data_IF_454757532185
#
_entry.id   IF_454757532185
#
_cell.length_a   1.000
_cell.length_b   1.000
_cell.length_c   1.000
_cell.angle_alpha   90.00
_cell.angle_beta   90.00
_cell.angle_gamma   90.00
#
_symmetry.space_group_name_H-M   'P 1'
#
loop_
_entity.id
_entity.type
_entity.pdbx_description
1 polymer ?
#
# COMPACT_ATOMS: atom_id res chain seq x y z
N UNK A 1 -11.66 -5.49 9.65
CA UNK A 1 -10.59 -6.46 9.75
C UNK A 1 -10.83 -7.91 9.46
N UNK A 2 -12.52 -7.91 9.13
CA UNK A 2 -13.02 -9.26 8.67
C UNK A 2 -12.08 -9.76 7.49
N UNK A 3 -11.87 -8.76 6.39
CA UNK A 3 -10.95 -9.30 5.44
C UNK A 3 -9.49 -9.96 5.31
N UNK A 4 -9.17 -9.18 6.08
CA UNK A 4 -7.77 -9.88 6.40
C UNK A 4 -8.16 -11.06 7.53
N UNK A 5 -8.52 -11.30 8.42
CA UNK A 5 -9.08 -12.46 9.17
C UNK A 5 -8.97 -13.76 8.17
N UNK A 6 -10.17 -12.75 7.40
CA UNK A 6 -10.72 -14.33 6.05
C UNK A 6 -9.66 -14.17 5.12
N UNK A 7 -8.66 -13.64 5.02
CA UNK A 7 -7.64 -13.93 4.43
C UNK A 7 -6.26 -14.78 4.87
N UNK A 8 -6.07 -14.31 6.02
CA UNK A 8 -5.43 -14.90 7.06
C UNK A 8 -5.82 -16.43 8.11
N UNK A 9 -6.90 -16.31 7.65
CA UNK A 9 -7.48 -17.53 8.89
C UNK A 9 -8.17 -18.73 8.36
N UNK A 10 -8.30 -17.98 6.77
CA UNK A 10 -9.12 -19.32 5.71
C UNK A 10 -8.66 -19.25 4.51
N UNK A 11 -8.36 -18.36 3.63
CA UNK A 11 -7.62 -18.42 2.82
C UNK A 11 -6.68 -18.77 1.86
N UNK A 12 -5.63 -18.59 3.08
CA UNK A 12 -4.24 -18.72 3.08
C UNK A 12 -3.78 -20.16 3.43
N UNK A 13 -4.32 -20.79 4.87
CA UNK A 13 -4.46 -22.06 4.93
C UNK A 13 -5.22 -22.81 4.07
N UNK A 14 -6.18 -22.54 3.36
CA UNK A 14 -7.15 -23.79 2.09
C UNK A 14 -6.19 -23.66 1.01
N UNK A 15 -5.73 -22.42 0.33
CA UNK A 15 -4.50 -22.76 -0.10
C UNK A 15 -3.16 -23.24 -0.18
N UNK A 16 -2.85 -22.87 0.69
CA UNK A 16 -1.59 -24.20 1.28
C UNK A 16 -2.04 -25.45 1.69
N UNK A 17 -3.42 -25.93 1.72
CA UNK A 17 -3.40 -27.19 1.63
C UNK A 17 -3.78 -27.97 0.21
N UNK A 18 -3.72 -27.12 -0.94
CA UNK A 18 -3.53 -27.38 -1.97
C UNK A 18 -2.07 -27.81 -2.75
N UNK A 19 -1.67 -28.17 -4.03
CA UNK A 19 -0.46 -29.08 -4.33
C UNK A 19 -0.89 -27.75 -6.19
N UNK A 20 0.90 -27.58 -6.35
CA UNK A 20 0.86 -26.73 -7.35
C UNK A 20 0.54 -28.10 -8.68
N UNK A 21 0.11 -27.36 -9.65
CA UNK A 21 -0.57 -28.21 -11.37
C UNK A 21 0.94 -29.77 -11.41
N UNK A 22 2.18 -29.27 -10.82
CA UNK A 22 3.46 -30.03 -10.79
C UNK A 22 3.41 -30.87 -9.45
N UNK A 23 2.28 -30.80 -8.32
CA UNK A 23 2.34 -31.72 -7.74
C UNK A 23 3.23 -30.89 -5.88
N UNK A 24 4.27 -30.28 -6.23
CA UNK A 24 4.33 -29.57 -5.37
C UNK A 24 3.49 -28.85 -4.09
N UNK A 25 3.91 -28.44 -2.71
CA UNK A 25 3.31 -28.36 -1.57
C UNK A 25 3.59 -26.97 -1.46
N UNK A 26 2.62 -26.01 -1.35
CA UNK A 26 2.68 -24.55 -0.89
C UNK A 26 2.87 -24.06 0.42
N UNK A 27 3.83 -23.66 0.39
CA UNK A 27 4.29 -22.95 1.68
C UNK A 27 5.01 -21.39 2.04
N UNK A 28 3.93 -20.87 2.45
CA UNK A 28 3.97 -19.22 2.17
C UNK A 28 4.69 -19.13 3.69
N UNK A 29 5.57 -18.32 3.32
CA UNK A 29 6.69 -17.21 4.72
C UNK A 29 5.35 -17.09 5.46
N UNK A 30 6.01 -17.05 6.64
CA UNK A 30 5.21 -16.79 8.00
C UNK A 30 5.63 -15.38 8.66
N UNK A 31 7.00 -14.99 8.01
CA UNK A 31 7.62 -13.72 8.53
C UNK A 31 6.95 -12.59 7.40
N UNK A 32 6.29 -11.66 8.19
CA UNK A 32 5.39 -10.13 7.32
C UNK A 32 6.79 -9.29 6.56
N UNK A 33 7.53 -9.28 6.79
CA UNK A 33 8.80 -9.09 5.66
C UNK A 33 8.57 -9.37 4.63
N UNK A 34 8.66 -10.65 4.36
CA UNK A 34 8.16 -11.63 3.24
C UNK A 34 6.92 -11.47 2.37
N UNK A 35 6.15 -10.32 3.30
CA UNK A 35 4.77 -10.46 2.61
C UNK A 35 4.35 -9.16 2.17
N UNK A 36 3.89 -8.65 0.69
CA UNK A 36 2.95 -7.86 -0.12
C UNK A 36 1.53 -7.78 -0.18
N UNK A 37 1.13 -7.36 0.34
CA UNK A 37 -0.01 -6.72 -0.23
C UNK A 37 -0.52 -5.64 -1.40
N UNK A 38 -1.35 -5.93 -2.35
CA UNK A 38 -1.61 -4.91 -3.84
C UNK A 38 -3.02 -5.32 -4.05
N UNK A 39 -3.46 -3.73 -4.13
CA UNK A 39 -4.76 -3.76 -5.04
C UNK A 39 -5.29 -2.55 -5.63
N UNK A 40 -6.09 -2.14 -6.32
CA UNK A 40 -6.36 -0.98 -7.09
C UNK A 40 -8.03 -0.73 -6.87
N UNK A 41 -7.91 0.64 -6.59
CA UNK A 41 -9.57 1.45 -6.12
C UNK A 41 -9.76 0.71 -5.02
N UNK A 42 -10.71 0.68 -4.80
CA UNK A 42 -11.26 -0.16 -3.61
C UNK A 42 -10.40 -1.19 -3.03
N UNK A 43 -9.83 -2.44 -3.77
CA UNK A 43 -8.71 -3.21 -3.64
C UNK A 43 -7.54 -2.36 -3.30
N UNK A 44 -7.07 -0.98 -3.61
CA UNK A 44 -6.23 -0.37 -3.11
C UNK A 44 -6.21 -0.17 -1.27
N UNK A 45 -7.14 0.94 -1.55
CA UNK A 45 -7.17 0.75 0.34
C UNK A 45 -7.88 -0.01 0.72
N UNK A 46 -8.47 -1.57 0.60
CA UNK A 46 -8.48 -2.46 1.32
C UNK A 46 -6.89 -2.98 1.11
N UNK A 47 -5.79 -3.06 0.67
CA UNK A 47 -4.65 -3.71 0.71
C UNK A 47 -4.36 -2.71 1.63
N UNK A 48 -4.19 -1.58 1.90
CA UNK A 48 -3.61 -0.88 2.86
C UNK A 48 -4.21 -1.14 4.20
N UNK A 49 -5.61 -0.82 4.39
CA UNK A 49 -6.61 -1.18 5.52
C UNK A 49 -5.60 -2.83 5.90
N UNK A 50 -5.50 -3.70 5.45
CA UNK A 50 -4.93 -5.42 5.68
C UNK A 50 -3.65 -5.04 6.53
N UNK A 51 -2.91 -4.41 5.82
CA UNK A 51 -1.41 -3.81 6.22
C UNK A 51 -1.72 -3.20 7.41
N UNK A 52 -2.15 -2.02 7.66
CA UNK A 52 -2.55 -1.55 8.40
C UNK A 52 -2.88 -1.79 9.89
N UNK A 53 -3.93 -2.77 9.64
CA UNK A 53 -4.62 -3.27 10.89
C UNK A 53 -4.03 -4.65 11.13
N UNK A 54 -2.85 -5.40 10.44
CA UNK A 54 -1.96 -6.61 10.58
C UNK A 54 -0.81 -6.16 10.39
N UNK A 55 0.01 -5.62 10.65
CA UNK A 55 1.46 -5.28 10.49
C UNK A 55 2.31 -6.61 10.31
N UNK A 56 1.77 -7.06 11.31
CA UNK A 56 2.04 -8.29 11.89
C UNK A 56 2.16 -9.53 10.77
N UNK A 57 1.18 -9.33 10.13
CA UNK A 57 0.97 -10.27 8.56
C UNK A 57 1.62 -9.79 7.35
N UNK A 58 1.52 -8.21 6.77
CA UNK A 58 2.11 -7.92 5.48
C UNK A 58 2.78 -6.61 6.28
N UNK A 59 3.89 -5.89 5.58
CA UNK A 59 4.91 -5.26 5.38
C UNK A 59 4.96 -4.45 4.46
N UNK A 60 4.45 -4.35 3.31
CA UNK A 60 4.91 -3.99 1.73
C UNK A 60 3.49 -4.06 1.25
N UNK A 61 3.13 -2.53 0.69
CA UNK A 61 1.80 -2.12 0.49
C UNK A 61 1.96 -1.61 -1.08
N UNK A 62 1.14 -1.79 -1.86
CA UNK A 62 0.73 -0.75 -3.39
C UNK A 62 -0.65 -1.44 -3.38
N UNK A 63 -0.69 0.31 -3.32
CA UNK A 63 -2.00 0.76 -3.63
C UNK A 63 -2.12 1.40 -4.94
N UNK A 64 -2.98 1.48 -5.94
CA UNK A 64 -3.41 2.17 -7.22
C UNK A 64 -4.30 2.56 -7.22
N UNK A 65 -4.64 3.91 -7.25
CA UNK A 65 -5.32 4.71 -7.58
C UNK A 65 -6.81 4.52 -6.81
N UNK A 66 -6.12 4.24 -5.35
CA UNK A 66 -6.74 3.59 -4.10
C UNK A 66 -8.17 4.88 -3.60
N UNK A 67 -8.91 4.24 -3.39
CA UNK A 67 -10.45 4.58 -2.89
C UNK A 67 -10.18 5.59 -1.54
N UNK A 68 -9.35 6.57 -1.27
CA UNK A 68 -9.39 6.96 -0.51
C UNK A 68 -10.40 8.35 -0.58
N UNK A 69 -10.92 7.90 -0.50
CA UNK A 69 -12.18 9.38 -0.30
C UNK A 69 -13.79 8.92 0.61
N UNK A 70 -14.60 10.05 0.18
CA UNK A 70 -15.37 10.00 1.12
C UNK A 70 -16.38 8.49 1.50
N UNK A 71 -15.76 7.14 0.57
CA UNK A 71 -16.59 5.98 0.53
C UNK A 71 -16.19 5.51 1.57
N UNK A 72 -16.90 4.73 2.65
CA UNK A 72 -17.33 4.05 4.19
C UNK A 72 -15.55 4.57 5.02
N UNK A 73 -15.38 5.94 4.68
CA UNK A 73 -14.72 6.63 5.93
C UNK A 73 -12.91 6.14 5.10
N UNK A 74 -13.02 6.14 4.11
CA UNK A 74 -11.56 6.08 2.88
C UNK A 74 -10.96 7.38 3.15
N UNK A 75 -11.47 8.96 3.60
CA UNK A 75 -10.67 9.55 3.68
C UNK A 75 -10.47 10.17 4.97
N UNK A 76 -10.41 9.43 6.01
CA UNK A 76 -10.34 9.39 7.12
C UNK A 76 -8.72 8.87 7.55
N UNK A 77 -8.45 8.03 7.16
CA UNK A 77 -6.96 7.88 6.89
C UNK A 77 -5.63 8.45 6.94
N UNK A 78 -6.06 9.80 6.61
CA UNK A 78 -4.66 10.77 6.66
C UNK A 78 -4.88 11.92 7.78
N UNK A 79 -5.67 11.59 8.58
CA UNK A 79 -6.19 12.07 10.33
C UNK A 79 -5.30 10.85 10.96
N UNK A 80 -5.91 9.53 10.83
CA UNK A 80 -5.68 8.36 11.41
C UNK A 80 -3.95 8.20 11.43
N UNK A 81 -3.73 8.03 10.67
CA UNK A 81 -2.09 8.20 10.02
C UNK A 81 -1.61 9.29 11.07
N UNK A 82 -1.67 10.16 10.79
CA UNK A 82 -1.16 11.82 11.62
C UNK A 82 -1.33 11.42 13.46
N UNK A 83 -2.50 10.94 13.75
CA UNK A 83 -2.57 10.53 15.10
C UNK A 83 -2.42 9.36 15.57
N UNK A 84 -1.72 8.53 14.79
CA UNK A 84 -1.47 7.09 15.49
C UNK A 84 0.62 7.00 15.08
N UNK A 85 0.70 6.05 16.31
CA UNK A 85 2.13 5.41 16.06
C UNK A 85 2.76 4.78 14.68
N UNK A 86 3.63 5.06 14.43
CA UNK A 86 3.85 4.51 12.69
C UNK A 86 4.51 3.12 12.73
N UNK A 87 3.57 1.97 12.14
CA UNK A 87 3.93 1.18 12.15
C UNK A 87 4.64 1.02 10.86
N UNK A 88 5.39 -0.44 10.91
CA UNK A 88 6.47 -1.43 10.08
C UNK A 88 5.91 -1.33 8.55
N UNK A 89 5.48 -0.46 8.15
CA UNK A 89 5.15 0.00 6.27
C UNK A 89 6.13 0.10 5.56
N UNK A 90 6.05 0.00 4.65
CA UNK A 90 6.75 0.10 3.02
C UNK A 90 5.59 0.40 2.31
N UNK A 91 5.35 1.92 1.85
CA UNK A 91 3.83 2.19 0.87
C UNK A 91 4.38 2.31 -0.30
N UNK A 92 3.54 2.14 -1.17
CA UNK A 92 4.02 2.75 -3.13
C UNK A 92 2.55 2.72 -3.19
N UNK A 93 2.36 4.22 -3.54
CA UNK A 93 0.96 4.98 -3.96
C UNK A 93 1.68 4.89 -5.83
N UNK A 94 0.18 4.85 -6.05
CA UNK A 94 -0.24 5.29 -7.20
C UNK A 94 -1.27 5.46 -7.99
N UNK A 95 -1.26 6.61 -8.94
CA UNK A 95 -2.48 7.11 -9.03
C UNK A 95 -2.32 8.19 -10.74
N UNK A 96 -3.40 8.33 -11.19
CA UNK A 96 -3.73 9.45 -12.40
C UNK A 96 -4.05 11.04 -11.97
N UNK A 97 -3.77 11.84 -12.70
CA UNK A 97 -4.13 13.18 -12.34
C UNK A 97 -5.21 13.93 -12.85
N UNK A 98 -5.96 12.50 -13.70
CA UNK A 98 -7.11 12.52 -14.38
C UNK A 98 -8.40 11.63 -13.88
N UNK A 99 -8.01 11.24 -12.38
CA UNK A 99 -8.90 10.30 -12.14
C UNK A 99 -10.16 10.71 -11.42
N UNK A 100 -10.87 9.88 -11.29
CA UNK A 100 -12.30 9.82 -11.27
C UNK A 100 -12.67 11.42 -10.27
N UNK A 101 -13.78 11.70 -9.94
CA UNK A 101 -14.33 13.06 -9.48
C UNK A 101 -16.01 12.41 -9.05
N UNK A 102 -16.39 12.42 -8.40
CA UNK A 102 -17.77 12.59 -7.75
C UNK A 102 -18.08 13.76 -6.41
N UNK A 103 -19.15 14.11 -6.54
CA UNK A 103 -19.23 15.29 -5.63
C UNK A 103 -20.05 14.99 -4.26
N UNK A 104 -19.96 13.81 -4.27
CA UNK A 104 -20.87 13.11 -2.86
C UNK A 104 -19.50 12.10 -2.33
N UNK A 105 -18.00 12.14 -3.10
CA UNK A 105 -17.34 11.02 -2.56
C UNK A 105 -15.57 11.89 -2.45
N UNK A 106 -15.73 13.00 -3.54
CA UNK A 106 -14.36 13.70 -3.39
C UNK A 106 -13.36 13.21 -4.81
N UNK A 107 -12.46 13.85 -4.92
CA UNK A 107 -11.60 13.20 -5.94
C UNK A 107 -10.63 12.48 -5.65
N UNK A 108 -10.48 11.42 -6.34
CA UNK A 108 -9.54 9.83 -5.70
C UNK A 108 -7.75 10.38 -5.91
N UNK A 109 -7.77 11.24 -6.75
CA UNK A 109 -6.26 11.43 -6.77
C UNK A 109 -5.90 12.66 -5.69
N UNK A 110 -6.76 13.36 -5.14
CA UNK A 110 -6.20 14.07 -3.99
C UNK A 110 -6.35 13.50 -2.61
N UNK A 111 -7.01 12.67 -2.69
CA UNK A 111 -7.32 11.53 -1.44
C UNK A 111 -5.85 10.52 -1.31
N UNK A 112 -5.49 10.22 -2.31
CA UNK A 112 -3.89 9.89 -2.77
C UNK A 112 -2.60 10.52 -2.24
N UNK A 113 -3.11 12.17 -3.00
CA UNK A 113 -1.86 13.45 -2.28
C UNK A 113 -2.27 13.16 -0.87
N UNK A 114 -3.28 13.36 -0.14
CA UNK A 114 -3.25 13.55 1.16
C UNK A 114 -2.99 11.93 1.76
N UNK A 115 -2.74 11.10 1.29
CA UNK A 115 -2.39 9.80 2.12
C UNK A 115 -0.33 9.96 1.80
N UNK A 116 -0.47 9.89 0.80
CA UNK A 116 1.37 10.67 0.92
C UNK A 116 1.93 11.31 1.75
N UNK A 117 1.01 12.59 1.96
CA UNK A 117 1.54 13.74 2.82
C UNK A 117 1.68 12.64 4.34
N UNK A 118 0.39 12.07 4.27
CA UNK A 118 0.19 11.95 6.03
C UNK A 118 1.26 10.81 6.37
N UNK A 119 1.72 9.96 5.29
CA UNK A 119 2.67 8.95 5.44
C UNK A 119 3.57 9.31 5.99
N UNK A 120 4.44 10.41 4.74
CA UNK A 120 5.80 10.91 4.89
C UNK A 120 5.31 11.85 6.20
N UNK A 121 5.01 12.48 6.69
CA UNK A 121 4.79 13.37 7.84
C UNK A 121 4.81 12.57 9.09
N UNK A 122 4.61 11.22 9.25
CA UNK A 122 4.50 10.03 9.90
C UNK A 122 5.79 9.50 10.11
N UNK A 123 6.82 9.45 9.24
CA UNK A 123 7.86 9.25 8.43
C UNK A 123 7.48 7.41 8.08
N UNK A 124 7.00 6.71 7.90
CA UNK A 124 6.40 5.99 6.90
C UNK A 124 7.64 5.83 5.78
N UNK A 125 8.00 5.01 5.25
CA UNK A 125 8.92 4.62 4.09
C UNK A 125 7.55 4.59 2.52
N UNK A 126 7.84 5.69 1.86
CA UNK A 126 6.68 5.97 1.01
C UNK A 126 7.06 6.35 0.02
N UNK A 127 6.78 5.38 -1.60
CA UNK A 127 7.23 6.63 -2.83
C UNK A 127 5.51 6.50 -3.48
N UNK A 128 5.75 7.19 -4.47
CA UNK A 128 4.80 7.19 -5.44
C UNK A 128 4.59 7.49 -6.92
N UNK A 129 4.19 6.90 -7.63
CA UNK A 129 4.08 7.12 -8.94
C UNK A 129 2.62 8.34 -9.67
N UNK A 130 3.06 9.63 -10.04
CA UNK A 130 1.61 10.02 -10.07
C UNK A 130 1.73 9.96 -11.82
N UNK A 131 0.54 9.55 -12.45
CA UNK A 131 0.84 9.42 -14.10
C UNK A 131 -0.62 10.83 -14.79
N UNK A 132 -0.77 10.87 -15.99
CA UNK A 132 -1.69 11.40 -16.31
C UNK A 132 -3.24 11.17 -17.34
N UNK A 133 -2.86 9.57 -16.36
CA UNK A 133 -4.19 9.23 -16.31
C UNK A 133 -5.20 8.81 -15.55
N UNK A 134 -6.54 8.20 -15.76
CA UNK A 134 -7.75 8.21 -15.27
C UNK A 134 -8.27 7.13 -14.37
N UNK A 135 -9.01 6.85 -13.75
CA UNK A 135 -9.19 5.98 -13.32
C UNK A 135 -8.99 3.82 -13.28
N UNK A 136 -8.32 3.56 -14.00
CA UNK A 136 -7.59 2.32 -15.25
C UNK A 136 -6.16 1.88 -14.32
N UNK A 137 -6.10 0.84 -14.94
CA UNK A 137 -4.86 0.18 -14.39
C UNK A 137 -3.57 0.06 -15.25
N UNK A 138 -3.72 1.07 -16.46
CA UNK A 138 -2.79 1.10 -17.95
C UNK A 138 -1.17 1.59 -17.04
N UNK A 139 -1.25 2.65 -16.40
CA UNK A 139 -0.17 3.42 -15.44
C UNK A 139 0.24 2.53 -14.75
N UNK A 140 -0.85 2.20 -13.58
CA UNK A 140 -0.38 0.77 -12.46
C UNK A 140 0.44 -0.52 -13.47
N UNK A 141 0.08 -1.23 -14.46
CA UNK A 141 0.60 -1.97 -14.79
C UNK A 141 2.03 -1.52 -15.63
N UNK A 142 1.89 -1.23 -16.45
CA UNK A 142 3.42 -0.36 -16.86
C UNK A 142 4.60 0.14 -15.60
N UNK A 143 4.01 0.70 -14.86
CA UNK A 143 5.65 0.82 -13.46
C UNK A 143 5.03 -0.47 -12.50
N UNK A 144 4.61 -1.05 -12.77
CA UNK A 144 5.19 -2.70 -11.50
C UNK A 144 6.09 -3.20 -11.03
N UNK A 145 6.99 -3.44 -12.56
CA UNK A 145 8.01 -3.92 -12.42
C UNK A 145 9.05 -3.34 -11.34
N UNK A 146 8.80 -1.82 -11.70
CA UNK A 146 9.53 -1.08 -10.74
C UNK A 146 8.95 -0.73 -9.27
N UNK A 147 7.66 -0.66 -9.32
CA UNK A 147 7.13 -0.69 -7.81
C UNK A 147 7.86 -2.20 -7.25
N UNK A 148 7.72 -3.41 -7.67
CA UNK A 148 8.50 -4.64 -7.12
C UNK A 148 9.52 -4.16 -6.42
N UNK A 149 10.79 -3.87 -7.36
CA UNK A 149 12.35 -3.76 -7.47
C UNK A 149 11.81 -2.28 -5.95
N UNK A 150 11.46 -1.74 -5.96
CA UNK A 150 11.15 -0.65 -4.92
C UNK A 150 10.85 -1.01 -3.27
N UNK A 151 9.51 -1.89 -3.69
CA UNK A 151 9.17 -2.18 -2.44
C UNK A 151 9.69 -3.32 -1.59
N UNK A 152 10.91 -4.12 -2.49
CA UNK A 152 11.40 -5.83 -1.84
C UNK A 152 13.11 -4.63 -2.00
N UNK A 153 13.15 -3.06 -2.26
CA UNK A 153 14.32 -3.16 -1.78
C UNK A 153 15.08 -3.61 -0.52
N UNK A 154 16.19 -3.97 -0.55
CA UNK A 154 17.05 -3.98 0.38
C UNK A 154 16.60 -5.17 1.09
N UNK A 155 15.73 -6.16 0.83
CA UNK A 155 15.24 -7.70 1.46
C UNK A 155 16.57 -8.12 1.61
N UNK A 156 16.86 -9.29 2.75
CA UNK A 156 15.86 -9.28 3.90
C UNK A 156 15.83 -8.24 4.66
N UNK A 157 16.01 -7.19 5.13
CA UNK A 157 16.15 -6.27 5.75
C UNK A 157 15.09 -5.91 6.27
N UNK A 158 14.84 -5.77 7.45
CA UNK A 158 13.34 -5.89 8.16
C UNK A 158 13.11 -3.77 7.43
N UNK A 159 11.81 -3.77 7.46
CA UNK A 159 11.21 -2.68 6.71
C UNK A 159 10.80 -1.82 8.65
N UNK A 160 11.36 -0.90 8.82
CA UNK A 160 11.55 -0.31 9.82
C UNK A 160 10.69 1.25 9.87
N UNK A 161 9.66 1.37 11.31
CA UNK A 161 8.79 2.23 11.04
C UNK A 161 9.81 3.66 11.73
N UNK A 162 9.46 4.99 11.66
CA UNK A 162 10.12 6.04 11.86
C UNK A 162 11.18 6.05 11.80
N UNK A 163 11.98 5.32 9.96
CA UNK A 163 12.99 5.95 9.22
C UNK A 163 13.39 7.27 8.94
N UNK A 164 14.35 8.26 10.26
CA UNK A 164 14.73 9.01 9.74
C UNK A 164 14.08 10.25 9.19
N UNK A 165 13.45 11.26 9.93
CA UNK A 165 13.46 12.76 9.21
C UNK A 165 14.75 13.13 9.20
N UNK A 166 15.23 13.00 8.10
CA UNK A 166 16.48 13.12 8.00
C UNK A 166 16.59 14.80 8.73
N UNK A 167 18.24 14.76 9.31
CA UNK A 167 18.72 16.32 9.72
C UNK A 167 18.25 17.50 9.30
N UNK A 168 18.44 17.37 8.10
CA UNK A 168 18.21 18.53 6.85
C UNK A 168 16.79 18.64 6.92
N UNK A 169 15.34 18.36 7.87
CA UNK A 169 14.61 18.82 7.90
C UNK A 169 13.22 18.68 6.59
N UNK A 170 12.29 18.47 6.97
CA UNK A 170 11.12 18.26 6.30
C UNK A 170 10.98 18.14 4.83
N UNK A 171 11.89 17.12 4.10
CA UNK A 171 11.47 16.60 2.80
C UNK A 171 12.05 15.59 2.45
N UNK A 172 11.72 14.19 2.96
CA UNK A 172 12.27 13.41 2.28
C UNK A 172 12.35 13.12 0.58
N UNK A 173 13.40 12.71 0.30
CA UNK A 173 13.83 13.03 -1.62
C UNK A 173 12.38 12.38 -1.76
N UNK A 174 11.86 12.74 -2.44
CA UNK A 174 10.46 12.12 -3.36
C UNK A 174 11.13 11.90 -4.75
N UNK A 175 11.46 10.57 -4.55
CA UNK A 175 11.64 10.07 -6.23
C UNK A 175 10.64 9.54 -7.12
N UNK A 176 10.27 10.66 -7.45
CA UNK A 176 9.30 10.26 -8.54
C UNK A 176 9.97 9.35 -9.71
N UNK A 177 9.60 8.22 -9.92
CA UNK A 177 9.68 7.04 -10.85
C UNK A 177 9.23 7.70 -12.40
N UNK A 178 9.73 8.15 -13.14
CA UNK A 178 9.25 8.06 -14.46
C UNK A 178 9.28 7.02 -15.18
#
# INVERSE_FOLDING_TARGET
DRFVRFLLEELLPDAEAKKTTDGRLLNFSKNPNDRAIAGASSGGICAFTAAWERPDAFRRVFSAFGSFVAMRGGNEYPALIRKTEAKPLRIFLEDGTEDAWNPLLGHWFDGNLLMESALAFSGYEVAHSWGHGGHDGVHAENIFPDVMRWLWKGWPKEVECGVSRNESGWYTEFRSIL
#
